data_IF_457369918104
#
_entry.id   IF_457369918104
#
_cell.length_a   1.000
_cell.length_b   1.000
_cell.length_c   1.000
_cell.angle_alpha   90.00
_cell.angle_beta   90.00
_cell.angle_gamma   90.00
#
_symmetry.space_group_name_H-M   'P 1'
#
loop_
_entity.id
_entity.type
_entity.pdbx_description
1 polymer ?
#
# COMPACT_ATOMS: atom_id res chain seq x y z
N UNK A 1 24.43 -3.62 2.28
CA UNK A 1 24.48 -2.35 1.69
C UNK A 1 23.55 -1.42 2.65
N UNK A 2 23.84 -0.27 3.18
CA UNK A 2 23.20 0.33 4.36
C UNK A 2 22.18 0.64 3.76
N UNK A 3 20.67 0.64 4.53
CA UNK A 3 19.51 0.94 4.16
C UNK A 3 19.29 2.75 4.05
N UNK A 4 18.88 3.12 3.04
CA UNK A 4 18.56 4.60 2.70
C UNK A 4 17.44 4.90 4.02
N UNK A 5 18.03 6.48 4.57
CA UNK A 5 17.20 6.90 5.55
C UNK A 5 15.39 7.54 4.72
N UNK A 6 14.81 7.62 5.89
CA UNK A 6 13.43 7.77 5.49
C UNK A 6 13.75 9.71 4.40
N UNK A 7 14.58 10.45 5.23
CA UNK A 7 14.83 11.68 4.07
C UNK A 7 15.59 11.00 2.51
N UNK A 8 16.59 10.09 2.90
CA UNK A 8 16.57 9.83 1.19
C UNK A 8 15.33 9.24 0.17
N UNK A 9 15.14 8.53 0.58
CA UNK A 9 13.72 7.67 0.20
C UNK A 9 12.60 8.83 0.07
N UNK A 10 12.28 10.13 0.86
CA UNK A 10 11.71 10.90 0.48
C UNK A 10 12.14 11.64 -0.47
N UNK A 11 13.12 12.13 -0.89
CA UNK A 11 14.19 13.09 -1.64
C UNK A 11 13.82 12.60 -2.73
N UNK A 12 14.78 11.07 -3.08
CA UNK A 12 14.16 10.11 -4.73
C UNK A 12 12.74 10.56 -5.04
N UNK A 13 11.85 10.02 -4.02
CA UNK A 13 10.83 9.76 -4.12
C UNK A 13 9.86 11.03 -4.97
N UNK A 14 9.88 11.99 -4.39
CA UNK A 14 9.80 13.26 -4.81
C UNK A 14 10.55 13.79 -6.09
N UNK A 15 11.76 14.03 -6.75
CA UNK A 15 12.19 13.84 -7.96
C UNK A 15 11.69 13.05 -9.06
N UNK A 16 11.40 11.48 -8.88
CA UNK A 16 10.54 10.82 -10.03
C UNK A 16 9.71 11.21 -10.05
N UNK A 17 8.58 12.09 -9.25
CA UNK A 17 7.36 12.80 -9.39
C UNK A 17 8.00 13.82 -10.13
N UNK A 18 8.38 15.01 -10.19
CA UNK A 18 8.84 15.99 -11.02
C UNK A 18 9.34 15.37 -11.90
N UNK A 19 9.90 14.19 -12.46
CA UNK A 19 10.36 13.92 -14.00
C UNK A 19 9.54 13.39 -13.90
N UNK A 20 8.28 13.12 -13.64
CA UNK A 20 7.15 12.53 -14.69
C UNK A 20 6.31 13.67 -14.97
N UNK A 21 5.87 14.33 -13.68
CA UNK A 21 4.50 15.43 -13.80
C UNK A 21 4.97 16.58 -13.61
N UNK A 22 6.26 17.39 -13.55
CA UNK A 22 6.68 18.48 -13.43
C UNK A 22 6.37 18.94 -11.94
N UNK A 23 7.09 19.90 -11.42
CA UNK A 23 6.87 20.26 -10.36
C UNK A 23 6.05 20.73 -9.11
N UNK A 24 4.79 21.58 -10.20
CA UNK A 24 3.94 22.36 -9.83
C UNK A 24 3.24 20.63 -9.58
N UNK A 25 2.34 19.75 -10.48
CA UNK A 25 2.08 18.31 -10.44
C UNK A 25 2.46 17.76 -9.43
N UNK A 26 3.71 17.44 -9.46
CA UNK A 26 4.45 16.72 -8.20
C UNK A 26 4.04 17.16 -6.70
N UNK A 27 4.01 18.13 -6.42
CA UNK A 27 3.69 19.46 -5.28
C UNK A 27 2.20 18.98 -5.14
N UNK A 28 1.43 19.40 -6.26
CA UNK A 28 -0.26 18.70 -6.02
C UNK A 28 -0.21 17.37 -5.53
N UNK A 29 0.07 16.59 -6.26
CA UNK A 29 0.32 15.00 -5.96
C UNK A 29 0.34 15.04 -4.31
N UNK A 30 1.18 15.48 -3.87
CA UNK A 30 1.83 14.73 -2.75
C UNK A 30 0.55 15.54 -1.55
N UNK A 31 0.10 16.79 -1.97
CA UNK A 31 -0.99 17.20 -1.20
C UNK A 31 -2.40 16.71 -1.19
N UNK A 32 -2.46 16.06 -2.48
CA UNK A 32 -3.86 15.44 -2.88
C UNK A 32 -4.09 14.52 -2.06
N UNK A 33 -5.34 14.55 -1.18
CA UNK A 33 -5.98 13.60 -0.43
C UNK A 33 -7.12 13.20 -1.50
N UNK A 34 -7.17 11.99 -1.73
CA UNK A 34 -8.17 11.37 -2.21
C UNK A 34 -8.80 10.24 -0.93
N UNK A 35 -10.64 10.42 -0.64
CA UNK A 35 -10.72 9.31 0.04
C UNK A 35 -10.79 7.81 -0.43
N UNK A 36 -10.09 7.53 -1.97
CA UNK A 36 -9.72 6.34 -2.35
C UNK A 36 -11.31 5.86 -2.90
N UNK A 37 -11.95 4.88 -3.23
CA UNK A 37 -12.41 4.29 -3.21
C UNK A 37 -12.75 2.46 -2.92
N UNK A 38 -14.00 2.27 -2.59
CA UNK A 38 -14.07 0.92 -1.55
C UNK A 38 -15.07 0.68 0.00
N UNK A 39 -15.11 -0.13 -0.39
CA UNK A 39 -16.11 -0.29 1.12
C UNK A 39 -15.13 -1.47 2.17
N UNK A 40 -14.38 -1.38 2.77
CA UNK A 40 -13.47 -2.01 3.27
C UNK A 40 -14.00 -2.85 4.26
N UNK A 41 -15.53 -1.94 5.32
CA UNK A 41 -15.98 -2.73 6.11
C UNK A 41 -16.92 -4.04 5.39
N UNK A 42 -17.59 -3.87 4.05
CA UNK A 42 -18.02 -5.19 3.59
C UNK A 42 -17.10 -5.67 2.88
N UNK A 43 -16.19 -5.20 1.98
CA UNK A 43 -15.18 -6.36 1.39
C UNK A 43 -14.68 -7.10 2.58
N UNK A 44 -14.09 -6.66 3.34
CA UNK A 44 -13.99 -7.58 4.91
C UNK A 44 -14.82 -8.72 5.32
N UNK A 45 -15.56 -8.13 5.24
CA UNK A 45 -16.73 -8.67 5.63
C UNK A 45 -17.27 -10.40 4.41
N UNK A 46 -17.12 -9.68 3.26
CA UNK A 46 -17.50 -11.05 2.25
C UNK A 46 -15.87 -11.66 2.39
N UNK A 47 -15.14 -11.07 2.44
CA UNK A 47 -13.42 -11.48 2.04
C UNK A 47 -13.79 -12.89 3.48
N UNK A 48 -13.60 -12.36 4.40
CA UNK A 48 -13.24 -12.99 5.20
C UNK A 48 -14.41 -13.74 6.33
N UNK A 49 -15.51 -13.53 6.14
CA UNK A 49 -16.98 -14.02 6.47
C UNK A 49 -17.08 -14.59 7.90
N UNK A 50 -16.28 -13.65 8.79
CA UNK A 50 -16.01 -13.89 10.15
C UNK A 50 -15.13 -15.27 10.53
N UNK A 51 -14.21 -15.68 9.82
CA UNK A 51 -13.52 -16.86 10.00
C UNK A 51 -12.57 -15.87 11.39
N UNK A 52 -12.29 -17.24 12.00
CA UNK A 52 -11.36 -16.77 13.05
C UNK A 52 -9.68 -16.24 12.58
N UNK A 53 -8.99 -15.51 13.38
CA UNK A 53 -7.64 -15.11 12.44
C UNK A 53 -6.81 -16.53 12.54
N UNK A 54 -6.79 -17.08 13.43
CA UNK A 54 -5.99 -18.53 13.53
C UNK A 54 -6.13 -19.44 12.53
N UNK A 55 -7.50 -19.50 11.69
CA UNK A 55 -7.81 -20.36 10.69
C UNK A 55 -7.11 -19.52 9.88
N UNK A 56 -7.46 -18.30 9.16
CA UNK A 56 -6.76 -17.56 8.13
C UNK A 56 -5.26 -17.70 8.38
N UNK A 57 -4.94 -17.68 9.13
CA UNK A 57 -3.20 -17.84 9.31
C UNK A 57 -3.06 -19.18 8.68
N UNK A 58 -3.79 -20.33 9.45
CA UNK A 58 -3.73 -21.70 8.82
C UNK A 58 -3.56 -21.91 6.73
N UNK A 59 -4.70 -21.46 6.48
CA UNK A 59 -4.79 -21.30 5.26
C UNK A 59 -4.27 -20.77 4.64
N UNK A 60 -3.09 -19.21 4.97
CA UNK A 60 -1.91 -18.75 3.96
C UNK A 60 -0.99 -19.53 4.12
N UNK A 61 -0.44 -20.47 5.32
CA UNK A 61 0.45 -21.16 5.25
C UNK A 61 0.20 -22.50 4.40
N UNK A 62 -1.10 -23.50 4.51
CA UNK A 62 -1.06 -24.40 3.18
C UNK A 62 -1.28 -23.63 2.22
N UNK A 63 -1.75 -22.38 1.39
CA UNK A 63 -1.39 -21.67 0.00
C UNK A 63 0.47 -21.62 0.07
N UNK A 64 0.83 -21.50 0.89
CA UNK A 64 2.56 -21.17 1.28
C UNK A 64 3.10 -22.46 0.26
N UNK A 65 2.84 -23.51 0.84
CA UNK A 65 3.23 -24.82 0.69
C UNK A 65 2.78 -25.36 -0.81
N UNK A 66 1.39 -24.84 -1.58
CA UNK A 66 1.21 -25.36 -2.72
C UNK A 66 2.26 -24.73 -4.14
N UNK A 67 3.11 -23.54 -3.57
CA UNK A 67 3.84 -22.53 -4.27
C UNK A 67 4.83 -23.10 -4.34
#
# INVERSE_FOLDING_TARGET
MASKTIAQIQSEGYDALVKALGPEDAARFIRSYDHGSGDYTEERKETFRKKPLNQIGKEILELQKSL
#
